data_IF_874337387859
#
_entry.id   IF_874337387859
#
_cell.length_a   1.000
_cell.length_b   1.000
_cell.length_c   1.000
_cell.angle_alpha   90.00
_cell.angle_beta   90.00
_cell.angle_gamma   90.00
#
_symmetry.space_group_name_H-M   'P 1'
#
loop_
_entity.id
_entity.type
_entity.pdbx_description
1 polymer ?
#
# COMPACT_ATOMS: atom_id res chain seq x y z
N UNK A 1 -39.44 -18.17 1.71
CA UNK A 1 -39.53 -18.54 -0.09
C UNK A 1 -37.62 -17.53 -0.14
N UNK A 2 -36.81 -19.09 -0.53
CA UNK A 2 -35.31 -18.25 -0.82
C UNK A 2 -35.83 -18.43 -2.70
N UNK A 3 -35.37 -17.14 -3.50
CA UNK A 3 -34.95 -17.15 -4.84
C UNK A 3 -33.54 -17.40 -4.61
N UNK A 4 -33.25 -18.57 -5.67
CA UNK A 4 -31.98 -18.60 -6.79
C UNK A 4 -31.92 -18.64 -7.66
N UNK A 5 -30.77 -17.71 -8.11
CA UNK A 5 -30.36 -17.66 -9.15
C UNK A 5 -29.71 -18.55 -9.97
N UNK A 6 -29.31 -19.25 -10.77
CA UNK A 6 -28.35 -20.90 -10.68
C UNK A 6 -28.17 -20.21 -12.10
N UNK A 7 -26.80 -20.90 -12.27
CA UNK A 7 -26.10 -20.87 -13.88
C UNK A 7 -26.01 -22.59 -14.27
N UNK A 8 -26.35 -22.57 -15.37
CA UNK A 8 -26.13 -24.20 -15.88
C UNK A 8 -24.89 -24.06 -15.98
N UNK A 9 -24.15 -25.22 -16.64
CA UNK A 9 -23.33 -25.58 -16.64
C UNK A 9 -22.66 -25.74 -18.41
N UNK A 10 -23.31 -24.85 -19.02
CA UNK A 10 -22.88 -25.03 -20.59
C UNK A 10 -23.13 -23.41 -20.70
N UNK A 11 -23.66 -22.40 -20.19
CA UNK A 11 -24.25 -21.48 -20.84
C UNK A 11 -23.66 -20.16 -19.87
N UNK A 12 -23.47 -20.26 -18.37
CA UNK A 12 -23.36 -19.57 -17.57
C UNK A 12 -24.60 -18.66 -17.23
N UNK A 13 -24.47 -17.13 -16.65
CA UNK A 13 -25.63 -16.57 -16.22
C UNK A 13 -25.43 -15.51 -16.78
N UNK A 14 -26.86 -15.29 -17.88
CA UNK A 14 -26.61 -14.21 -18.86
C UNK A 14 -27.20 -13.33 -17.85
N UNK A 15 -27.19 -11.89 -17.79
CA UNK A 15 -27.75 -11.34 -17.44
C UNK A 15 -28.02 -10.35 -18.61
N UNK A 16 -29.18 -10.01 -19.15
CA UNK A 16 -29.22 -8.59 -19.84
C UNK A 16 -30.12 -7.36 -19.78
N UNK A 17 -29.23 -6.28 -19.27
CA UNK A 17 -29.73 -5.28 -18.94
C UNK A 17 -30.91 -5.05 -19.94
N UNK A 18 -32.00 -3.78 -19.56
CA UNK A 18 -32.98 -2.90 -20.58
C UNK A 18 -31.91 -1.79 -21.19
N UNK A 19 -32.64 -1.08 -21.65
CA UNK A 19 -32.13 0.07 -22.47
C UNK A 19 -31.32 1.04 -21.59
N UNK A 20 -31.61 1.22 -20.00
CA UNK A 20 -30.69 1.83 -19.59
C UNK A 20 -29.17 1.41 -19.48
N UNK A 21 -28.64 0.26 -19.54
CA UNK A 21 -27.65 -0.18 -19.40
C UNK A 21 -27.47 -0.23 -18.03
N UNK A 22 -28.26 -0.57 -16.37
CA UNK A 22 -27.92 -0.49 -15.37
C UNK A 22 -28.42 -1.94 -15.00
N UNK A 23 -27.74 -2.83 -14.29
CA UNK A 23 -27.82 -3.60 -13.50
C UNK A 23 -28.19 -4.09 -12.15
N UNK A 24 -29.18 -3.48 -11.37
CA UNK A 24 -29.63 -3.63 -9.94
C UNK A 24 -30.29 -4.82 -9.64
N UNK A 25 -29.18 -5.20 -8.18
CA UNK A 25 -29.32 -6.12 -7.25
C UNK A 25 -30.13 -5.81 -5.87
N UNK A 26 -31.40 -5.92 -5.82
CA UNK A 26 -32.25 -5.52 -4.68
C UNK A 26 -32.29 -6.59 -3.91
N UNK A 27 -32.60 -5.79 -2.23
CA UNK A 27 -33.32 -7.02 -1.66
C UNK A 27 -34.01 -6.19 -0.80
N UNK A 28 -35.41 -6.64 -0.55
CA UNK A 28 -36.87 -6.06 0.12
C UNK A 28 -37.02 -4.73 -0.37
N UNK A 29 -36.83 -4.12 -1.87
CA UNK A 29 -36.99 -3.09 -2.54
C UNK A 29 -35.81 -2.09 -2.26
N UNK A 30 -34.97 -2.52 -1.59
CA UNK A 30 -33.88 -1.90 -1.94
C UNK A 30 -32.50 -2.23 -2.95
N UNK A 31 -32.13 -1.53 -3.33
CA UNK A 31 -31.13 -1.58 -4.08
C UNK A 31 -29.63 -1.75 -3.39
N UNK A 32 -28.88 -3.12 -3.55
CA UNK A 32 -27.49 -3.65 -2.75
C UNK A 32 -26.42 -3.90 -3.62
N UNK A 33 -26.40 -3.95 -5.21
CA UNK A 33 -25.92 -3.09 -5.85
C UNK A 33 -26.23 -2.65 -7.21
N UNK A 34 -25.41 -1.92 -7.60
CA UNK A 34 -26.01 -1.37 -9.29
C UNK A 34 -24.39 -1.84 -10.05
N UNK A 35 -25.31 -2.31 -11.45
CA UNK A 35 -23.53 -2.02 -12.29
C UNK A 35 -24.17 -1.20 -13.50
N UNK A 36 -23.66 0.01 -13.58
CA UNK A 36 -24.02 0.74 -14.96
C UNK A 36 -23.36 0.34 -15.79
N UNK A 37 -23.78 1.27 -17.14
CA UNK A 37 -23.48 0.88 -18.25
C UNK A 37 -21.97 0.58 -19.08
N UNK A 38 -21.12 1.17 -17.98
CA UNK A 38 -19.71 1.32 -17.91
C UNK A 38 -18.87 -0.34 -16.76
N UNK A 39 -20.10 -1.14 -16.62
CA UNK A 39 -19.25 -2.08 -15.80
C UNK A 39 -18.74 -1.26 -14.62
N UNK A 40 -19.53 0.23 -14.06
CA UNK A 40 -18.55 0.67 -12.65
C UNK A 40 -19.19 0.04 -11.65
N UNK A 41 -18.51 -0.03 -10.59
CA UNK A 41 -18.76 -0.74 -8.75
C UNK A 41 -19.39 1.15 -8.52
N UNK A 42 -20.10 0.41 -7.19
CA UNK A 42 -20.58 1.72 -6.53
C UNK A 42 -18.52 2.56 -5.93
N UNK A 43 -19.82 3.56 -5.22
CA UNK A 43 -17.88 4.43 -5.01
C UNK A 43 -17.76 3.39 -3.41
N UNK A 44 -16.47 3.08 -3.62
CA UNK A 44 -15.63 2.51 -2.23
C UNK A 44 -15.20 0.85 -2.46
N UNK A 45 -15.34 0.75 -3.57
CA UNK A 45 -15.00 -0.87 -4.01
C UNK A 45 -13.89 -0.62 -4.31
N UNK A 46 -13.16 -2.02 -3.72
CA UNK A 46 -11.61 -2.25 -4.28
C UNK A 46 -11.57 -2.75 -5.63
N UNK A 47 -11.15 -2.20 -6.67
CA UNK A 47 -10.97 -2.20 -7.99
C UNK A 47 -9.54 -3.52 -8.00
N UNK A 48 -8.59 -3.33 -7.37
CA UNK A 48 -7.56 -3.92 -7.35
C UNK A 48 -6.68 -3.70 -6.43
N UNK A 49 -5.97 -4.60 -5.92
CA UNK A 49 -4.75 -4.24 -4.91
C UNK A 49 -3.37 -5.65 -5.21
N UNK A 50 -2.72 -4.73 -5.80
CA UNK A 50 -1.39 -5.53 -5.96
C UNK A 50 -0.84 -5.30 -4.94
N UNK A 51 0.19 -6.22 -4.55
CA UNK A 51 1.18 -6.40 -3.49
C UNK A 51 2.55 -7.15 -3.92
N UNK A 52 3.46 -7.00 -2.55
CA UNK A 52 4.70 -7.46 -2.84
C UNK A 52 4.60 -8.00 -1.38
N UNK A 53 5.32 -9.30 -1.22
CA UNK A 53 5.64 -9.70 0.32
C UNK A 53 7.09 -10.72 -0.23
N UNK A 54 7.86 -9.56 0.85
CA UNK A 54 9.42 -9.62 0.63
C UNK A 54 9.72 -10.48 1.86
N UNK A 55 10.96 -11.48 1.86
CA UNK A 55 11.04 -11.96 3.15
C UNK A 55 12.51 -12.28 3.45
N UNK A 56 13.20 -11.30 2.61
CA UNK A 56 14.62 -11.16 3.12
C UNK A 56 15.11 -10.18 3.68
N UNK A 57 16.02 -10.10 4.55
CA UNK A 57 16.76 -8.81 5.13
C UNK A 57 17.34 -8.04 4.24
N UNK A 58 17.21 -6.44 4.49
CA UNK A 58 17.38 -5.58 3.63
C UNK A 58 18.37 -4.70 4.51
N UNK A 59 19.48 -4.26 4.36
CA UNK A 59 20.31 -4.02 5.51
C UNK A 59 20.65 -2.05 4.88
N UNK A 60 20.32 -0.89 5.63
CA UNK A 60 20.82 0.11 5.01
C UNK A 60 22.19 0.35 5.43
N UNK A 61 22.67 0.97 5.01
CA UNK A 61 24.00 1.08 5.30
C UNK A 61 24.45 2.53 5.75
N UNK A 62 23.49 3.70 4.79
CA UNK A 62 23.69 5.10 4.41
C UNK A 62 23.24 6.08 5.52
N UNK A 63 23.67 7.09 6.27
CA UNK A 63 23.45 7.80 7.19
C UNK A 63 22.88 8.93 6.41
N UNK A 64 22.17 9.45 6.70
CA UNK A 64 21.23 11.04 5.68
C UNK A 64 20.54 10.99 4.73
N UNK A 65 20.69 10.04 4.03
CA UNK A 65 19.88 9.91 2.34
C UNK A 65 19.12 8.90 2.64
N UNK A 66 17.87 9.53 1.94
CA UNK A 66 16.78 8.37 1.76
C UNK A 66 17.33 7.72 0.32
N UNK A 67 16.88 6.77 0.49
CA UNK A 67 17.31 5.25 -0.59
C UNK A 67 16.39 4.52 -0.94
N UNK A 68 16.14 3.92 -1.81
CA UNK A 68 15.04 2.76 -1.72
C UNK A 68 15.72 1.56 -1.03
N UNK A 69 14.42 1.43 -0.25
CA UNK A 69 14.96 0.24 0.03
C UNK A 69 15.26 -1.09 -0.22
N UNK A 70 14.62 -1.75 -1.38
CA UNK A 70 14.58 -2.77 -2.15
C UNK A 70 13.85 -2.81 -3.39
N UNK A 71 14.53 -3.11 -4.28
CA UNK A 71 13.89 -3.06 -5.80
C UNK A 71 12.50 -4.22 -5.78
N UNK A 72 12.91 -5.19 -5.17
CA UNK A 72 12.18 -6.34 -4.59
C UNK A 72 10.79 -5.77 -3.96
N UNK A 73 10.17 -4.42 -3.14
CA UNK A 73 9.29 -3.90 -3.17
C UNK A 73 8.70 -2.86 -3.69
N UNK A 74 9.37 -3.39 -5.06
CA UNK A 74 8.31 -2.28 -6.04
C UNK A 74 6.78 -3.25 -5.92
N UNK A 75 5.93 -2.18 -6.16
CA UNK A 75 4.37 -2.67 -6.98
C UNK A 75 3.60 -1.75 -7.91
N UNK A 76 3.86 -2.28 -9.05
CA UNK A 76 2.92 -1.49 -10.09
C UNK A 76 1.53 -2.09 -9.97
N UNK A 77 0.74 -0.72 -10.61
CA UNK A 77 -0.54 -0.54 -10.40
C UNK A 77 -1.00 0.55 -11.66
N UNK A 78 -1.74 -0.17 -12.56
CA UNK A 78 -2.70 1.05 -13.63
C UNK A 78 -3.99 1.26 -13.09
N UNK A 79 -4.23 2.52 -12.79
CA UNK A 79 -5.49 3.00 -12.36
C UNK A 79 -6.77 3.15 -13.33
N UNK A 80 -7.55 2.62 -13.15
CA UNK A 80 -8.85 2.14 -13.85
C UNK A 80 -9.98 3.46 -14.22
N UNK A 81 -9.13 4.48 -13.33
CA UNK A 81 -9.90 5.70 -13.54
C UNK A 81 -8.96 6.93 -12.94
N UNK A 82 -9.23 7.94 -13.30
CA UNK A 82 -8.05 8.99 -12.95
C UNK A 82 -8.77 10.09 -11.10
N UNK A 83 -9.84 9.68 -10.71
CA UNK A 83 -10.63 9.74 -10.07
C UNK A 83 -10.24 8.79 -8.71
N UNK A 84 -10.04 7.86 -8.68
CA UNK A 84 -9.85 6.73 -7.84
C UNK A 84 -8.85 6.54 -6.67
N UNK A 85 -9.25 6.79 -5.49
CA UNK A 85 -8.08 6.75 -4.30
C UNK A 85 -7.13 5.52 -4.18
N UNK A 86 -5.86 6.04 -4.42
CA UNK A 86 -5.07 5.14 -4.71
C UNK A 86 -3.93 4.95 -2.81
N UNK A 87 -4.91 3.76 -2.26
CA UNK A 87 -4.01 3.82 -0.66
C UNK A 87 -2.95 2.63 -0.87
N UNK A 88 -1.73 3.43 -0.11
CA UNK A 88 -0.55 2.86 0.04
C UNK A 88 -0.19 2.34 1.59
N UNK A 89 0.25 1.19 1.46
CA UNK A 89 0.47 0.43 2.93
C UNK A 89 1.04 -0.12 2.86
N UNK A 90 2.15 -0.04 4.44
CA UNK A 90 3.65 -1.05 4.42
C UNK A 90 3.52 -1.77 5.46
N UNK A 91 3.43 -2.33 5.97
CA UNK A 91 4.10 -3.21 7.27
C UNK A 91 5.23 -4.19 7.63
N UNK A 92 6.00 -3.39 8.13
CA UNK A 92 7.42 -4.07 8.18
C UNK A 92 7.60 -4.15 9.70
N UNK A 93 9.33 -4.63 9.70
CA UNK A 93 9.84 -4.42 11.45
C UNK A 93 11.24 -3.58 11.12
N UNK A 94 11.51 -3.40 12.06
CA UNK A 94 12.74 -2.22 12.05
C UNK A 94 13.87 -2.72 13.60
N UNK A 95 15.06 -3.13 12.95
CA UNK A 95 16.14 -3.07 13.71
C UNK A 95 16.71 -2.29 13.56
N UNK A 96 16.98 -1.49 15.07
CA UNK A 96 18.54 -0.40 15.13
C UNK A 96 19.29 -1.11 15.69
N UNK A 97 20.33 -1.37 15.62
CA UNK A 97 21.94 -2.00 16.26
C UNK A 97 21.98 -1.05 17.02
N UNK A 98 22.33 -0.76 17.63
CA UNK A 98 23.64 0.28 18.94
C UNK A 98 23.52 1.49 18.85
N UNK A 99 22.35 2.15 18.13
CA UNK A 99 22.11 4.18 18.07
C UNK A 99 20.89 4.68 18.66
N UNK A 100 21.51 5.73 18.96
CA UNK A 100 19.98 6.80 18.96
C UNK A 100 20.21 7.03 17.42
N UNK A 101 19.26 7.08 16.79
CA UNK A 101 18.39 7.61 15.73
C UNK A 101 16.87 7.89 15.25
N UNK A 102 17.14 9.03 14.41
CA UNK A 102 15.90 9.62 13.90
C UNK A 102 15.83 8.72 12.82
N UNK A 103 14.81 7.53 12.50
CA UNK A 103 14.42 6.84 11.67
C UNK A 103 13.19 7.53 10.24
N UNK A 104 13.12 7.60 9.14
CA UNK A 104 11.69 8.32 8.43
C UNK A 104 11.82 7.17 6.79
N UNK A 105 10.52 6.96 6.59
CA UNK A 105 10.17 6.20 5.53
C UNK A 105 8.87 6.83 4.88
N UNK A 106 9.40 6.69 3.17
CA UNK A 106 8.13 7.78 1.95
C UNK A 106 7.59 6.04 1.23
N UNK A 107 7.12 6.32 1.04
CA UNK A 107 6.62 5.72 -0.06
C UNK A 107 7.31 6.46 -1.57
N UNK A 108 7.37 5.77 -2.19
CA UNK A 108 7.90 6.82 -3.37
C UNK A 108 7.50 6.45 -4.64
N UNK A 109 6.93 7.24 -5.93
CA UNK A 109 6.61 7.11 -7.01
C UNK A 109 7.59 6.71 -8.03
N UNK A 110 8.42 5.96 -8.17
CA UNK A 110 9.57 5.20 -9.02
C UNK A 110 9.49 6.03 -10.78
N UNK A 111 8.16 5.78 -10.99
CA UNK A 111 8.07 6.45 -12.57
C UNK A 111 7.75 7.77 -12.85
N UNK A 112 7.21 8.47 -11.57
CA UNK A 112 7.13 10.32 -11.66
C UNK A 112 7.95 10.52 -10.76
N UNK A 113 9.00 10.22 -10.37
CA UNK A 113 10.61 10.72 -9.58
C UNK A 113 9.83 11.46 -7.88
N UNK A 114 8.74 11.10 -7.30
CA UNK A 114 8.25 11.83 -6.51
C UNK A 114 7.76 10.86 -5.22
N UNK A 115 7.41 11.74 -4.24
CA UNK A 115 6.75 11.34 -2.88
C UNK A 115 5.17 11.37 -2.87
N UNK A 116 4.87 10.55 -3.16
CA UNK A 116 3.47 11.19 -3.38
C UNK A 116 2.37 10.97 -1.99
N UNK A 117 1.25 11.94 -2.00
CA UNK A 117 0.86 12.25 -0.94
C UNK A 117 0.91 12.25 0.31
N UNK A 118 2.08 13.15 0.42
CA UNK A 118 2.27 14.01 1.17
C UNK A 118 1.72 14.41 2.54
N UNK A 119 1.45 14.44 3.94
CA UNK A 119 1.23 15.65 4.28
C UNK A 119 1.51 16.82 4.38
N UNK A 120 0.20 18.09 4.48
CA UNK A 120 0.73 19.31 4.43
C UNK A 120 2.06 19.72 4.87
N UNK A 121 2.92 20.85 4.45
CA UNK A 121 4.37 20.97 5.23
C UNK A 121 3.96 21.82 6.70
N UNK A 122 4.45 21.58 7.83
CA UNK A 122 4.31 22.48 8.93
C UNK A 122 5.99 22.88 9.19
N UNK A 123 6.00 24.14 9.40
CA UNK A 123 7.27 24.78 8.86
C UNK A 123 8.68 24.02 8.17
N UNK A 124 9.43 24.37 8.95
CA UNK A 124 10.55 23.38 8.12
C UNK A 124 11.59 21.90 9.05
N UNK A 125 9.37 21.46 9.05
CA UNK A 125 9.90 19.86 9.88
C UNK A 125 9.91 18.97 8.02
N UNK A 126 10.76 17.65 8.06
CA UNK A 126 10.53 16.97 7.39
C UNK A 126 9.09 16.45 6.86
N UNK A 127 8.22 16.48 5.75
CA UNK A 127 7.65 15.79 5.52
C UNK A 127 7.44 13.84 5.18
N UNK A 128 7.07 13.40 5.79
CA UNK A 128 7.50 11.87 5.87
C UNK A 128 6.33 11.07 5.94
N UNK A 129 6.11 10.07 5.39
CA UNK A 129 4.76 9.35 5.95
C UNK A 129 5.19 8.35 7.38
N UNK A 130 6.32 8.14 7.44
CA UNK A 130 6.76 7.80 8.67
C UNK A 130 7.63 8.33 9.54
N UNK A 131 8.02 8.10 10.51
CA UNK A 131 8.72 8.22 11.89
C UNK A 131 9.04 7.66 13.10
N UNK A 132 10.42 7.69 13.51
CA UNK A 132 10.51 6.89 14.52
C UNK A 132 11.67 7.93 15.54
N UNK A 133 11.82 7.81 16.79
CA UNK A 133 13.58 8.02 17.26
C UNK A 133 13.31 7.11 18.13
N UNK A 134 14.76 5.94 17.98
CA UNK A 134 14.75 4.89 18.54
C UNK A 134 15.82 5.62 19.42
N UNK A 135 15.82 5.40 20.75
CA UNK A 135 16.90 5.63 21.90
C UNK A 135 17.43 4.14 22.48
N UNK A 136 18.38 3.48 22.04
CA UNK A 136 18.84 2.79 22.12
C UNK A 136 19.88 2.42 23.37
N UNK A 137 20.03 1.68 24.09
CA UNK A 137 20.49 1.25 25.36
C UNK A 137 22.32 0.32 25.36
N UNK A 138 22.18 0.13 24.02
CA UNK A 138 22.61 -1.00 23.50
C UNK A 138 22.47 -2.63 23.22
N UNK A 139 21.37 -2.52 22.78
CA UNK A 139 20.20 -3.71 22.76
C UNK A 139 19.84 -3.76 21.07
N UNK A 140 19.43 -4.46 20.50
CA UNK A 140 18.94 -4.61 19.27
C UNK A 140 17.57 -4.47 19.36
N UNK A 141 17.01 -3.00 19.06
CA UNK A 141 15.71 -2.65 19.51
C UNK A 141 14.44 -3.41 18.11
N UNK A 142 13.51 -3.57 18.53
CA UNK A 142 12.98 -3.97 17.11
C UNK A 142 11.11 -3.66 17.40
N UNK A 143 11.18 -2.09 16.16
CA UNK A 143 10.10 -1.36 15.83
C UNK A 143 8.88 -2.07 15.06
N UNK A 144 8.14 -1.76 15.26
CA UNK A 144 6.62 -1.85 14.04
C UNK A 144 6.80 -0.90 13.18
N UNK A 145 7.42 -0.81 11.81
CA UNK A 145 6.83 0.11 11.08
C UNK A 145 5.73 0.26 10.64
N UNK A 146 4.44 0.58 10.38
CA UNK A 146 3.23 0.56 9.98
C UNK A 146 3.08 1.87 9.56
N UNK A 147 2.87 2.02 8.05
CA UNK A 147 2.53 3.67 7.68
C UNK A 147 1.34 3.35 6.66
N UNK A 148 0.92 4.12 6.20
CA UNK A 148 -0.29 4.34 4.79
C UNK A 148 -0.27 5.75 4.46
N UNK A 149 -0.66 6.12 2.93
CA UNK A 149 -0.80 7.01 2.49
C UNK A 149 -1.89 6.93 1.41
N UNK A 150 -2.61 7.88 1.04
CA UNK A 150 -3.83 8.11 0.15
C UNK A 150 -4.07 9.67 -0.70
N UNK A 151 -4.04 8.94 -1.82
CA UNK A 151 -4.63 10.48 -2.70
C UNK A 151 -4.93 9.99 -4.09
N UNK A 152 -6.03 10.69 -4.61
CA UNK A 152 -6.39 10.55 -5.43
C UNK A 152 -5.00 10.13 -6.95
N UNK A 153 -5.32 9.07 -8.07
CA UNK A 153 -4.97 8.52 -9.11
C UNK A 153 -4.34 9.56 -9.76
N UNK A 154 -5.40 10.43 -9.99
CA UNK A 154 -4.81 11.78 -11.18
C UNK A 154 -4.67 11.38 -12.57
N UNK A 155 -4.45 10.45 -12.84
CA UNK A 155 -4.74 9.73 -14.35
C UNK A 155 -4.72 8.22 -14.47
N UNK A 156 -5.01 7.56 -15.49
CA UNK A 156 -4.63 5.97 -15.62
C UNK A 156 -3.65 5.53 -15.83
N UNK A 157 -2.58 6.03 -15.91
CA UNK A 157 -1.26 5.90 -16.27
C UNK A 157 -0.87 4.45 -15.48
N UNK A 158 0.07 3.58 -15.78
CA UNK A 158 0.96 3.18 -15.24
C UNK A 158 1.49 3.41 -14.47
N UNK A 159 1.81 3.02 -13.13
CA UNK A 159 3.10 3.35 -11.86
C UNK A 159 3.48 2.61 -11.21
N UNK A 160 4.41 3.35 -10.67
CA UNK A 160 5.29 2.05 -9.82
C UNK A 160 5.74 2.52 -8.56
N UNK A 161 5.29 2.20 -7.47
CA UNK A 161 5.54 2.63 -5.71
C UNK A 161 6.48 1.28 -5.59
N UNK A 162 7.14 2.18 -4.21
CA UNK A 162 8.07 1.44 -3.70
C UNK A 162 8.57 2.00 -2.51
N UNK A 163 9.56 1.88 -1.56
CA UNK A 163 9.46 2.37 -0.10
C UNK A 163 11.16 2.89 0.18
N UNK A 164 11.01 4.09 0.29
CA UNK A 164 12.22 4.78 0.36
C UNK A 164 12.31 5.23 2.02
N UNK A 165 13.69 4.91 2.50
CA UNK A 165 14.14 4.99 3.85
C UNK A 165 15.07 5.64 4.39
N UNK A 166 15.53 6.32 5.63
CA UNK A 166 16.15 6.99 5.92
C UNK A 166 16.36 7.62 7.05
N UNK A 167 17.81 7.74 6.97
CA UNK A 167 18.57 8.22 9.25
C UNK A 167 18.95 9.04 9.29
N UNK A 168 19.13 9.70 10.24
CA UNK A 168 19.96 10.88 10.97
C UNK A 168 20.96 10.18 11.53
N UNK A 169 22.12 9.36 11.54
CA UNK A 169 22.71 8.73 11.68
C UNK A 169 23.82 8.35 10.98
N UNK A 170 25.04 7.23 11.13
CA UNK A 170 26.11 6.65 10.58
C UNK A 170 26.00 4.82 10.30
N UNK A 171 24.53 4.53 11.39
CA UNK A 171 24.70 3.26 11.88
C UNK A 171 23.82 2.06 10.80
N UNK A 172 24.44 1.33 10.01
CA UNK A 172 24.17 0.18 9.56
C UNK A 172 22.40 -0.19 10.20
N UNK A 173 21.42 -0.17 9.36
CA UNK A 173 20.07 -0.56 10.34
C UNK A 173 19.47 -1.75 9.26
N UNK A 174 18.50 -3.06 9.61
CA UNK A 174 18.35 -3.60 9.17
C UNK A 174 16.64 -3.48 9.27
N UNK A 175 15.61 -3.53 7.77
CA UNK A 175 14.28 -3.95 7.84
C UNK A 175 14.27 -5.58 7.86
N UNK A 176 14.61 -6.23 9.09
CA UNK A 176 14.68 -7.21 9.52
C UNK A 176 13.14 -8.09 8.68
N UNK A 177 13.40 -8.96 7.76
CA UNK A 177 12.54 -10.25 7.53
C UNK A 177 13.07 -11.24 8.07
N UNK A 178 14.26 -11.70 8.56
CA UNK A 178 14.66 -12.23 9.84
C UNK A 178 14.72 -11.39 10.92
N UNK A 179 14.53 -11.82 12.03
CA UNK A 179 14.93 -11.46 13.20
C UNK A 179 15.97 -12.61 14.01
N UNK A 180 17.21 -11.79 13.97
CA UNK A 180 17.94 -12.84 13.85
C UNK A 180 18.17 -13.71 14.71
N UNK A 181 19.03 -14.88 14.76
CA UNK A 181 19.92 -15.69 15.66
C UNK A 181 19.27 -15.72 17.46
N UNK A 182 18.92 -14.45 17.50
CA UNK A 182 18.42 -14.86 19.09
C UNK A 182 16.54 -15.13 19.57
N UNK A 183 16.37 -14.69 18.30
CA UNK A 183 14.60 -15.03 18.36
C UNK A 183 13.85 -16.07 17.42
N UNK A 184 14.68 -16.12 16.28
CA UNK A 184 14.53 -17.55 15.02
C UNK A 184 12.90 -16.86 14.64
N UNK A 185 12.26 -15.74 14.75
CA UNK A 185 11.22 -15.09 13.87
C UNK A 185 11.29 -14.28 12.39
N UNK A 186 10.73 -14.48 12.08
CA UNK A 186 10.87 -14.44 10.50
C UNK A 186 9.32 -13.21 10.31
N UNK A 187 9.71 -11.89 10.00
CA UNK A 187 8.15 -11.33 9.76
C UNK A 187 8.60 -10.46 8.28
N UNK A 188 8.02 -10.80 7.60
CA UNK A 188 7.67 -10.54 5.89
C UNK A 188 7.57 -8.62 6.41
N UNK A 189 8.22 -8.37 5.13
CA UNK A 189 8.00 -6.79 4.59
C UNK A 189 6.31 -7.01 3.74
N UNK A 190 5.40 -6.47 4.05
CA UNK A 190 4.38 -6.44 2.85
C UNK A 190 3.93 -4.89 2.59
N UNK A 191 4.03 -5.07 1.19
CA UNK A 191 3.54 -3.46 0.47
C UNK A 191 2.55 -3.96 -0.45
N UNK A 192 1.78 -3.07 0.04
CA UNK A 192 0.32 -3.02 -0.95
C UNK A 192 0.28 -1.41 -1.30
N UNK A 193 -0.86 -1.41 -2.64
CA UNK A 193 -0.94 -0.63 -3.25
C UNK A 193 -2.78 -1.05 -3.92
N UNK A 194 -3.94 0.03 -3.15
CA UNK A 194 -4.93 -0.64 -3.29
C UNK A 194 -5.93 0.43 -4.19
N UNK A 195 -6.27 0.13 -5.30
CA UNK A 195 -7.02 1.33 -6.24
C UNK A 195 -8.95 0.91 -5.41
N UNK A 196 -9.16 2.41 -4.87
CA UNK A 196 -10.74 2.14 -4.35
C UNK A 196 -11.50 3.10 -5.49
N UNK A 197 -12.32 2.72 -6.20
CA UNK A 197 -13.42 3.12 -7.17
C UNK A 197 -14.01 4.58 -6.16
N UNK A 198 -13.63 5.53 -6.96
CA UNK A 198 -14.17 6.73 -6.81
C UNK A 198 -14.76 7.56 -7.75
N UNK A 199 -16.07 7.87 -8.27
CA UNK A 199 -16.51 8.19 -9.10
C UNK A 199 -16.68 9.51 -9.75
#
# INVERSE_FOLDING_TARGET
>A
MTSLINADTSGGLKITSDTSGTLEVQSAGNTKLTVGSGGTLAAGHVVQRPFVYHTSATQLTSAGALSELSTSLRVSITPTHASSILFLECSAWLCSPNSINIHWAHFYDVTNTEVPFLPPASGSRKRVHWSIRISDDGNNDFHNMIFTAAGTAGSTDARTYTIWHGTEGATAEFLASTLSSATGVTAPIVFSVTEIYNP
#
